data_IF_482810572329
#
_entry.id   IF_482810572329
#
_cell.length_a   1.000
_cell.length_b   1.000
_cell.length_c   1.000
_cell.angle_alpha   90.00
_cell.angle_beta   90.00
_cell.angle_gamma   90.00
#
_symmetry.space_group_name_H-M   'P 1'
#
loop_
_entity.id
_entity.type
_entity.pdbx_description
1 polymer ?
#
# COMPACT_ATOMS: atom_id res chain seq x y z
N UNK A 1 -33.13 -7.27 -32.09
CA UNK A 1 -32.15 -8.19 -31.41
C UNK A 1 -31.26 -8.82 -31.84
N UNK A 2 -29.85 -8.06 -31.90
CA UNK A 2 -28.65 -8.87 -32.39
C UNK A 2 -27.57 -8.45 -30.88
N UNK A 3 -26.32 -8.95 -30.53
CA UNK A 3 -26.37 -8.64 -29.20
C UNK A 3 -24.61 -8.10 -28.94
N UNK A 4 -25.11 -7.41 -27.58
CA UNK A 4 -23.73 -6.48 -27.60
C UNK A 4 -22.30 -7.40 -27.28
N UNK A 5 -21.47 -6.90 -28.14
CA UNK A 5 -20.18 -6.74 -28.12
C UNK A 5 -19.22 -6.04 -27.21
N UNK A 6 -18.47 -6.96 -25.79
CA UNK A 6 -17.54 -6.33 -25.03
C UNK A 6 -16.37 -5.59 -26.02
N UNK A 7 -16.67 -4.24 -25.67
CA UNK A 7 -15.52 -3.45 -26.16
C UNK A 7 -14.45 -3.56 -24.77
N UNK A 8 -13.37 -3.98 -25.42
CA UNK A 8 -11.59 -4.26 -24.65
C UNK A 8 -11.29 -2.97 -25.08
N UNK A 9 -10.70 -2.60 -23.87
CA UNK A 9 -10.35 -0.85 -24.02
C UNK A 9 -8.88 -1.30 -24.08
N UNK A 10 -8.15 -1.62 -25.20
CA UNK A 10 -6.76 -1.31 -25.70
C UNK A 10 -6.22 -0.05 -25.74
N UNK A 11 -5.61 0.84 -24.77
CA UNK A 11 -5.11 2.08 -24.96
C UNK A 11 -3.56 1.47 -25.50
N UNK A 12 -3.23 1.77 -26.69
CA UNK A 12 -2.58 1.99 -27.69
C UNK A 12 -1.20 2.68 -26.91
N UNK A 13 -0.35 1.80 -26.48
CA UNK A 13 1.22 2.46 -25.79
C UNK A 13 1.60 4.08 -26.97
N UNK A 14 1.27 3.57 -27.77
CA UNK A 14 1.90 4.77 -29.05
C UNK A 14 1.55 6.41 -28.58
N UNK A 15 0.60 6.66 -27.93
CA UNK A 15 0.00 8.30 -27.85
C UNK A 15 0.44 8.97 -26.21
N UNK A 16 1.62 8.18 -25.83
CA UNK A 16 1.75 8.87 -24.75
C UNK A 16 3.01 9.51 -25.00
N UNK A 17 3.78 9.10 -25.70
CA UNK A 17 5.16 9.79 -25.53
C UNK A 17 5.09 11.10 -26.75
N UNK A 18 4.39 11.42 -27.39
CA UNK A 18 4.15 12.74 -27.79
C UNK A 18 3.81 13.87 -27.12
N UNK A 19 2.99 13.39 -26.15
CA UNK A 19 2.67 14.53 -25.35
C UNK A 19 4.11 14.98 -24.27
N UNK A 20 4.88 14.38 -24.22
CA UNK A 20 5.71 14.61 -23.11
C UNK A 20 7.20 15.45 -23.48
N UNK A 21 6.98 15.79 -24.67
CA UNK A 21 8.03 16.95 -25.22
C UNK A 21 7.70 18.41 -24.97
N UNK A 22 6.42 19.04 -24.54
CA UNK A 22 6.44 20.11 -25.20
C UNK A 22 6.61 20.85 -23.48
N UNK A 23 6.69 20.67 -22.49
CA UNK A 23 6.75 21.43 -21.73
C UNK A 23 7.62 21.07 -20.62
N UNK A 24 8.47 20.73 -20.85
CA UNK A 24 9.87 20.95 -19.77
C UNK A 24 10.39 22.17 -19.44
N UNK A 25 10.76 22.64 -18.75
CA UNK A 25 11.15 23.59 -17.98
C UNK A 25 11.31 23.52 -16.24
N UNK A 26 12.32 23.44 -15.71
CA UNK A 26 12.26 23.65 -14.56
C UNK A 26 11.78 25.30 -13.49
N UNK A 27 10.90 25.36 -12.86
CA UNK A 27 10.88 25.79 -11.72
C UNK A 27 12.14 27.10 -11.59
N UNK A 28 12.35 28.25 -11.99
CA UNK A 28 13.66 28.39 -11.70
C UNK A 28 14.26 28.95 -10.26
N UNK A 29 13.47 28.95 -9.71
CA UNK A 29 13.31 28.84 -8.26
C UNK A 29 13.38 27.34 -6.99
N UNK A 30 13.35 26.59 -7.99
CA UNK A 30 13.33 24.99 -7.38
C UNK A 30 15.13 24.85 -7.29
N UNK A 31 15.94 24.71 -8.46
CA UNK A 31 17.66 24.89 -8.46
C UNK A 31 18.20 25.33 -7.57
N UNK A 32 17.64 26.89 -7.18
CA UNK A 32 18.11 27.87 -6.22
C UNK A 32 17.78 27.73 -4.22
N UNK A 33 16.84 26.82 -4.21
CA UNK A 33 15.94 26.49 -3.05
C UNK A 33 16.82 25.32 -2.67
N UNK A 34 16.83 24.44 -3.64
CA UNK A 34 17.57 22.87 -3.66
C UNK A 34 18.91 23.12 -3.34
N UNK A 35 19.85 24.41 -3.96
CA UNK A 35 21.42 23.97 -4.06
C UNK A 35 21.63 24.96 -2.58
N UNK A 36 20.76 25.16 -1.66
CA UNK A 36 21.67 25.55 -0.32
C UNK A 36 20.22 25.05 1.17
N UNK A 37 20.88 24.37 1.72
CA UNK A 37 20.08 23.84 2.79
C UNK A 37 19.62 24.66 4.00
N UNK A 38 19.82 25.88 3.54
CA UNK A 38 19.15 26.97 4.38
C UNK A 38 17.59 27.56 3.79
N UNK A 39 17.92 27.49 2.33
CA UNK A 39 17.23 28.15 1.90
C UNK A 39 15.85 27.13 1.56
N UNK A 40 16.74 25.80 1.14
CA UNK A 40 15.76 24.01 1.26
C UNK A 40 14.91 24.30 2.43
N UNK A 41 15.23 24.03 3.81
CA UNK A 41 14.93 24.60 4.72
C UNK A 41 13.69 25.54 4.98
N UNK A 42 14.02 26.83 4.59
CA UNK A 42 13.02 28.45 4.75
C UNK A 42 12.09 27.64 3.84
N UNK A 43 12.07 27.43 2.68
CA UNK A 43 11.23 27.13 1.85
C UNK A 43 10.63 25.78 2.00
N UNK A 44 10.82 24.84 2.75
CA UNK A 44 10.31 23.41 2.77
C UNK A 44 9.92 23.79 4.55
N UNK A 45 9.31 24.93 4.74
CA UNK A 45 8.67 24.75 6.02
C UNK A 45 7.90 24.20 6.96
N UNK A 46 7.48 23.72 7.52
CA UNK A 46 6.47 22.93 8.30
C UNK A 46 6.50 21.50 7.30
N UNK A 47 7.01 20.85 6.56
CA UNK A 47 6.99 19.91 5.67
C UNK A 47 6.58 19.77 4.36
N UNK A 48 7.07 21.09 3.57
CA UNK A 48 6.44 21.46 2.19
C UNK A 48 6.05 20.34 1.43
N UNK A 49 4.98 19.78 1.51
CA UNK A 49 4.74 19.32 -0.11
C UNK A 49 5.17 20.26 -1.50
N UNK A 50 5.65 19.85 -2.34
CA UNK A 50 5.16 20.57 -3.34
C UNK A 50 3.88 19.87 -3.92
N UNK A 51 2.90 21.25 -4.13
CA UNK A 51 1.54 20.85 -4.55
C UNK A 51 1.58 21.64 -6.00
N UNK A 52 1.10 21.43 -6.95
CA UNK A 52 1.09 21.72 -8.17
C UNK A 52 -0.27 22.38 -8.56
N UNK A 53 -0.65 23.14 -9.30
CA UNK A 53 -1.89 23.98 -10.01
C UNK A 53 -3.18 22.13 -9.78
N UNK A 54 -4.17 22.35 -9.72
CA UNK A 54 -4.93 21.46 -10.18
C UNK A 54 -5.99 22.03 -11.10
N UNK A 55 -5.39 20.91 -12.51
CA UNK A 55 -5.60 21.11 -13.36
C UNK A 55 -7.20 20.87 -13.83
N UNK A 56 -8.41 21.00 -14.92
CA UNK A 56 -9.88 20.42 -15.03
C UNK A 56 -8.99 19.46 -16.56
N UNK A 57 -8.07 19.46 -16.97
CA UNK A 57 -7.07 18.11 -18.03
C UNK A 57 -7.85 16.74 -17.52
N UNK A 58 -7.39 16.48 -15.76
CA UNK A 58 -7.70 15.13 -15.87
C UNK A 58 -8.52 15.08 -14.78
N UNK A 59 -9.33 13.55 -14.42
CA UNK A 59 -10.61 13.84 -13.51
C UNK A 59 -9.93 13.95 -12.44
N UNK A 60 -8.70 13.09 -11.86
CA UNK A 60 -8.38 12.92 -10.43
C UNK A 60 -8.02 14.82 -10.04
N UNK A 61 -7.65 15.77 -10.92
CA UNK A 61 -7.28 16.86 -10.58
C UNK A 61 -9.02 17.76 -10.24
N UNK A 62 -10.02 17.58 -11.35
CA UNK A 62 -11.24 17.87 -11.17
C UNK A 62 -11.42 17.76 -9.47
N UNK A 63 -11.94 16.29 -9.06
CA UNK A 63 -11.96 15.88 -8.28
C UNK A 63 -11.99 16.51 -7.12
N UNK A 64 -10.39 16.51 -6.93
CA UNK A 64 -9.53 17.06 -5.70
C UNK A 64 -10.37 18.29 -5.46
N UNK A 65 -9.92 18.87 -6.41
CA UNK A 65 -10.28 20.55 -6.94
C UNK A 65 -11.84 21.16 -6.24
N UNK A 66 -12.93 19.88 -6.49
CA UNK A 66 -14.33 20.16 -6.08
C UNK A 66 -13.81 19.76 -4.50
N UNK A 67 -13.51 18.75 -4.38
CA UNK A 67 -13.89 18.77 -2.88
C UNK A 67 -12.88 19.79 -2.07
N UNK A 68 -11.67 19.99 -2.74
CA UNK A 68 -10.73 20.95 -1.63
C UNK A 68 -11.59 22.38 -1.68
N UNK A 69 -13.03 22.85 -2.55
CA UNK A 69 -13.20 24.26 -2.20
C UNK A 69 -14.62 23.77 -1.36
N UNK A 70 -15.26 22.22 -1.51
CA UNK A 70 -16.15 21.98 -0.49
C UNK A 70 -16.11 22.33 0.74
N UNK A 71 -14.55 21.89 1.08
CA UNK A 71 -13.93 21.67 2.78
C UNK A 71 -13.62 23.18 3.10
N UNK A 72 -13.07 23.83 1.52
CA UNK A 72 -12.37 25.23 2.18
C UNK A 72 -13.28 26.32 2.24
N UNK A 73 -15.02 26.23 2.02
CA UNK A 73 -16.02 27.29 1.10
C UNK A 73 -16.98 26.93 2.65
N UNK A 74 -16.72 26.02 3.91
CA UNK A 74 -17.16 26.10 5.09
C UNK A 74 -16.58 27.43 5.98
N UNK A 75 -15.25 27.77 5.36
CA UNK A 75 -14.57 28.90 6.16
C UNK A 75 -15.23 30.39 5.98
N UNK A 76 -16.28 30.63 5.99
CA UNK A 76 -16.84 31.60 5.79
C UNK A 76 -17.29 32.90 7.07
N UNK A 77 -16.54 33.93 7.06
CA UNK A 77 -16.62 34.77 7.96
C UNK A 77 -18.05 35.56 8.08
N UNK A 78 -18.75 35.65 6.70
CA UNK A 78 -19.46 36.73 6.36
C UNK A 78 -21.21 36.34 7.41
N UNK A 79 -21.98 37.20 8.10
CA UNK A 79 -23.02 36.93 8.38
C UNK A 79 -24.30 36.31 7.48
N UNK A 80 -24.10 36.55 6.37
CA UNK A 80 -24.54 35.38 5.01
C UNK A 80 -23.96 34.29 4.46
N UNK A 81 -23.30 33.54 5.77
CA UNK A 81 -22.99 32.21 4.27
C UNK A 81 -23.85 31.23 3.35
N UNK A 82 -23.11 31.06 2.05
CA UNK A 82 -23.69 30.60 1.30
C UNK A 82 -22.88 29.62 0.99
N UNK A 83 -23.94 28.36 0.56
CA UNK A 83 -23.65 27.30 -0.20
C UNK A 83 -22.49 27.54 -1.38
N UNK A 84 -21.44 26.44 -1.49
CA UNK A 84 -20.88 26.43 -2.75
C UNK A 84 -21.72 26.16 -4.05
N UNK A 85 -21.79 27.17 -5.04
CA UNK A 85 -23.02 26.36 -6.29
C UNK A 85 -21.84 26.61 -7.54
N UNK A 86 -22.34 25.68 -8.46
CA UNK A 86 -21.73 25.47 -9.62
C UNK A 86 -20.72 26.56 -10.33
N UNK A 87 -21.26 28.02 -10.19
CA UNK A 87 -21.13 28.93 -10.58
C UNK A 87 -19.47 29.66 -9.88
N UNK A 88 -20.03 29.60 -8.34
CA UNK A 88 -18.60 29.82 -7.95
C UNK A 88 -17.56 29.08 -7.85
N UNK A 89 -17.40 27.79 -8.30
CA UNK A 89 -16.87 26.83 -8.51
C UNK A 89 -15.68 27.32 -9.51
N UNK A 90 -16.89 27.43 -10.42
CA UNK A 90 -16.22 28.00 -12.05
C UNK A 90 -15.51 29.03 -11.98
N UNK A 91 -15.73 30.18 -11.15
CA UNK A 91 -15.35 31.83 -10.67
C UNK A 91 -13.95 31.33 -10.04
N UNK A 92 -14.17 30.81 -9.04
CA UNK A 92 -13.04 30.39 -8.01
C UNK A 92 -12.06 29.67 -9.19
N UNK A 93 -12.20 28.68 -9.84
CA UNK A 93 -11.43 28.14 -11.00
C UNK A 93 -10.96 29.14 -12.04
N UNK A 94 -11.58 29.60 -12.67
CA UNK A 94 -11.18 30.60 -13.42
C UNK A 94 -10.55 31.50 -13.27
N UNK A 95 -10.26 32.48 -11.70
CA UNK A 95 -9.91 33.61 -11.18
C UNK A 95 -8.47 33.14 -10.69
N UNK A 96 -8.09 31.68 -10.36
CA UNK A 96 -7.42 31.00 -10.22
C UNK A 96 -6.40 30.31 -11.00
N UNK A 97 -7.00 29.83 -11.88
CA UNK A 97 -6.25 28.64 -12.73
C UNK A 97 -6.09 27.50 -11.93
N UNK A 98 -6.86 26.81 -11.09
CA UNK A 98 -6.46 26.05 -10.23
C UNK A 98 -5.54 25.55 -8.78
N UNK A 99 -4.74 27.04 -8.90
CA UNK A 99 -3.80 27.69 -8.18
C UNK A 99 -4.48 27.70 -6.25
N UNK A 100 -4.62 26.65 -6.08
CA UNK A 100 -4.52 26.62 -4.34
C UNK A 100 -4.38 28.17 -3.48
N UNK A 101 -3.68 28.27 -3.53
CA UNK A 101 -2.92 29.74 -2.64
C UNK A 101 -3.87 30.80 -3.03
N UNK A 102 -4.16 31.01 -4.35
CA UNK A 102 -4.38 32.37 -5.53
C UNK A 102 -6.03 31.97 -5.17
N UNK A 103 -6.61 30.54 -4.77
CA UNK A 103 -7.78 30.94 -4.46
C UNK A 103 -7.92 30.71 -3.33
N UNK A 104 -7.60 30.43 -1.89
CA UNK A 104 -7.97 30.64 -0.36
C UNK A 104 -7.50 32.14 -0.55
N UNK A 105 -6.54 33.04 -1.29
CA UNK A 105 -6.66 34.60 -0.82
C UNK A 105 -7.44 35.30 -1.64
N UNK A 106 -7.91 34.76 -2.55
CA UNK A 106 -8.81 35.45 -3.46
C UNK A 106 -10.48 35.41 -2.56
N UNK A 107 -11.01 34.19 -1.89
CA UNK A 107 -11.68 34.17 -1.47
C UNK A 107 -11.63 34.50 0.18
N UNK A 108 -10.39 35.36 0.67
CA UNK A 108 -10.24 35.60 1.73
C UNK A 108 -10.37 37.51 1.35
N UNK A 109 -9.84 37.79 0.65
CA UNK A 109 -10.26 39.04 -0.03
C UNK A 109 -11.37 39.05 -0.47
N UNK A 110 -12.43 38.40 -1.00
CA UNK A 110 -13.72 38.83 -1.32
C UNK A 110 -14.49 38.54 0.26
N UNK A 111 -14.26 37.38 0.66
CA UNK A 111 -14.88 37.86 2.34
C UNK A 111 -14.80 39.06 2.84
N UNK A 112 -13.66 39.84 3.22
CA UNK A 112 -12.94 40.93 3.20
C UNK A 112 -13.99 42.39 2.83
N UNK A 113 -14.45 42.20 1.56
CA UNK A 113 -15.02 43.00 0.90
C UNK A 113 -16.48 42.91 0.92
N UNK A 114 -16.83 41.79 1.24
CA UNK A 114 -18.15 41.51 1.76
C UNK A 114 -18.61 42.01 2.95
N UNK A 115 -17.34 42.34 4.15
CA UNK A 115 -17.68 42.67 5.38
C UNK A 115 -17.67 44.10 5.51
N UNK A 116 -16.80 44.73 4.65
CA UNK A 116 -16.23 45.90 4.27
C UNK A 116 -17.07 47.17 3.89
N UNK A 117 -18.29 46.10 2.94
CA UNK A 117 -19.32 46.76 2.58
C UNK A 117 -20.81 46.43 3.39
N UNK A 118 -20.72 46.11 4.15
CA UNK A 118 -21.69 45.54 4.49
C UNK A 118 -22.55 44.77 4.38
N UNK A 119 -22.53 44.31 2.44
CA UNK A 119 -23.61 43.40 2.01
C UNK A 119 -23.58 42.04 2.86
N UNK A 120 -22.32 41.32 3.48
CA UNK A 120 -22.05 40.75 3.81
C UNK A 120 -22.19 39.25 2.81
N UNK A 121 -22.39 38.98 1.51
CA UNK A 121 -22.92 38.40 0.94
C UNK A 121 -21.52 37.76 -0.10
N UNK A 122 -21.37 36.27 -0.11
CA UNK A 122 -20.07 36.15 -0.63
C UNK A 122 -21.38 35.59 -2.82
N UNK A 123 -20.73 36.72 -3.97
CA UNK A 123 -21.51 36.36 -5.09
C UNK A 123 -20.20 36.36 -6.44
N UNK A 124 -20.88 35.54 -7.55
CA UNK A 124 -19.80 35.33 -8.35
C UNK A 124 -19.38 36.69 -8.87
N UNK A 125 -20.19 37.47 -8.77
CA UNK A 125 -19.54 38.57 -9.53
C UNK A 125 -18.68 39.89 -8.37
N UNK A 126 -18.90 39.41 -6.99
CA UNK A 126 -18.07 40.16 -5.93
C UNK A 126 -16.73 39.31 -6.33
N UNK A 127 -16.36 38.04 -6.57
CA UNK A 127 -15.31 37.20 -6.62
C UNK A 127 -14.63 37.67 -7.67
N UNK A 128 -15.51 37.84 -9.29
CA UNK A 128 -14.70 38.24 -10.27
C UNK A 128 -14.25 39.81 -10.26
N UNK A 129 -14.68 40.65 -9.67
CA UNK A 129 -14.21 42.33 -8.95
C UNK A 129 -13.10 42.17 -8.12
N UNK A 130 -12.79 41.33 -7.30
CA UNK A 130 -11.47 41.43 -6.32
C UNK A 130 -10.77 40.93 -6.89
N UNK A 131 -11.36 39.86 -8.04
CA UNK A 131 -9.91 38.93 -8.89
C UNK A 131 -8.79 40.81 -9.51
N UNK A 132 -10.11 41.04 -10.49
CA UNK A 132 -9.80 41.98 -11.09
C UNK A 132 -8.69 43.83 -10.62
N UNK A 133 -9.19 43.73 -9.27
CA UNK A 133 -8.63 44.98 -8.34
C UNK A 133 -6.94 44.50 -7.67
N UNK A 134 -7.63 42.65 -7.43
CA UNK A 134 -6.46 42.35 -6.22
C UNK A 134 -4.85 41.57 -6.84
N UNK A 135 -5.46 40.79 -7.78
CA UNK A 135 -4.29 39.81 -8.55
C UNK A 135 -3.62 40.70 -9.57
N UNK A 136 -4.09 41.96 -9.71
CA UNK A 136 -3.38 42.48 -10.85
C UNK A 136 -1.53 42.12 -11.22
N UNK A 137 -1.26 41.96 -10.12
CA UNK A 137 0.40 41.39 -10.12
C UNK A 137 1.12 39.91 -10.86
N UNK A 138 -0.24 39.02 -10.59
CA UNK A 138 -0.16 38.01 -11.23
C UNK A 138 -1.38 37.92 -12.22
N UNK A 139 -2.07 38.39 -12.77
CA UNK A 139 -2.72 38.55 -13.91
C UNK A 139 -2.46 37.99 -14.83
N UNK A 140 -1.48 38.86 -15.72
CA UNK A 140 -0.44 38.44 -16.59
C UNK A 140 -0.31 36.83 -16.71
N UNK A 141 0.35 36.57 -15.46
CA UNK A 141 0.81 34.83 -15.53
C UNK A 141 -0.96 34.50 -15.63
N UNK A 142 -2.03 34.58 -14.76
CA UNK A 142 -3.27 33.38 -14.80
C UNK A 142 -3.39 33.77 -16.36
N UNK A 143 -3.28 34.75 -16.75
CA UNK A 143 -3.88 35.02 -18.10
C UNK A 143 -3.25 34.58 -19.23
N UNK A 144 -2.55 33.52 -19.05
CA UNK A 144 -1.34 32.76 -19.71
C UNK A 144 -1.39 31.55 -19.47
N UNK A 145 -1.94 31.34 -18.32
CA UNK A 145 -2.79 30.29 -18.17
C UNK A 145 -4.20 29.57 -18.46
N UNK A 146 -4.62 30.69 -18.56
CA UNK A 146 -6.11 30.10 -19.18
C UNK A 146 -6.29 30.22 -20.76
N UNK A 147 -5.14 31.12 -21.78
CA UNK A 147 -5.12 30.76 -22.53
C UNK A 147 -5.07 29.43 -23.40
N UNK A 148 -3.92 28.57 -22.24
CA UNK A 148 -3.32 27.63 -22.00
C UNK A 148 -2.13 27.09 -23.93
N UNK A 149 -1.33 28.57 -23.97
CA UNK A 149 -0.76 28.87 -24.99
C UNK A 149 0.91 28.72 -24.84
N UNK A 150 1.63 27.55 -25.15
CA UNK A 150 2.71 26.79 -24.56
C UNK A 150 3.59 28.24 -24.02
N UNK A 151 3.43 29.30 -25.32
CA UNK A 151 4.90 30.27 -25.71
C UNK A 151 4.42 31.20 -24.54
N UNK A 152 2.96 31.61 -24.47
CA UNK A 152 2.53 32.30 -22.83
C UNK A 152 3.34 32.35 -21.70
N UNK A 153 2.85 30.80 -21.56
CA UNK A 153 2.96 30.42 -20.45
C UNK A 153 4.57 29.73 -20.16
N UNK A 154 5.39 29.46 -21.22
CA UNK A 154 6.70 29.25 -21.22
C UNK A 154 7.57 30.77 -20.59
N UNK A 155 6.61 32.28 -20.79
CA UNK A 155 7.27 33.31 -20.61
C UNK A 155 7.18 33.56 -18.84
N UNK A 156 6.55 33.10 -18.00
CA UNK A 156 6.13 32.46 -16.89
C UNK A 156 6.88 30.99 -16.15
N UNK A 157 8.41 31.15 -15.84
CA UNK A 157 8.58 29.78 -15.51
C UNK A 157 8.58 29.29 -14.36
N UNK A 158 7.53 29.83 -13.42
CA UNK A 158 7.04 29.14 -11.95
C UNK A 158 6.17 28.76 -11.89
N UNK A 159 5.38 28.32 -12.95
CA UNK A 159 3.83 27.52 -12.81
C UNK A 159 4.21 26.00 -13.87
N UNK A 160 5.35 26.01 -13.86
CA UNK A 160 5.82 24.31 -14.35
C UNK A 160 5.73 23.66 -13.36
N UNK A 161 4.34 22.19 -13.62
CA UNK A 161 4.60 21.03 -12.91
C UNK A 161 5.90 20.49 -12.94
N UNK A 162 6.13 19.65 -11.59
CA UNK A 162 7.27 19.02 -11.24
C UNK A 162 6.83 18.06 -12.06
N UNK A 163 7.10 17.33 -12.96
CA UNK A 163 7.31 16.27 -13.64
C UNK A 163 7.70 14.86 -12.64
N UNK A 164 6.76 14.94 -11.34
CA UNK A 164 6.88 13.72 -10.77
C UNK A 164 7.37 12.48 -11.15
N UNK A 165 6.30 11.81 -12.77
CA UNK A 165 6.50 10.76 -13.38
C UNK A 165 8.02 10.47 -13.74
N UNK A 166 9.10 10.94 -13.73
CA UNK A 166 10.29 10.80 -14.12
C UNK A 166 11.22 10.59 -13.04
N UNK A 167 10.77 10.83 -11.61
CA UNK A 167 11.09 10.94 -10.46
C UNK A 167 10.22 9.11 -9.80
N UNK A 168 9.17 8.78 -10.12
CA UNK A 168 8.30 8.11 -9.83
C UNK A 168 9.14 7.02 -10.61
N UNK A 169 9.28 7.25 -11.70
CA UNK A 169 9.86 5.81 -12.90
C UNK A 169 11.37 5.43 -12.24
N UNK A 170 12.42 7.04 -11.63
CA UNK A 170 13.52 6.27 -11.18
C UNK A 170 13.83 5.68 -10.03
N UNK A 171 12.48 5.95 -9.04
CA UNK A 171 12.63 5.56 -7.80
C UNK A 171 11.90 4.10 -7.42
N UNK A 172 11.16 3.63 -8.49
CA UNK A 172 10.28 2.45 -9.31
C UNK A 172 11.56 1.59 -9.91
N UNK A 173 12.37 2.09 -10.66
CA UNK A 173 13.51 1.15 -10.90
C UNK A 173 14.04 0.85 -9.89
N UNK A 174 14.70 1.92 -9.24
CA UNK A 174 15.76 1.59 -7.99
C UNK A 174 15.07 0.66 -6.88
N UNK A 175 13.80 0.33 -6.61
CA UNK A 175 13.18 -0.58 -5.62
C UNK A 175 12.77 -1.82 -6.20
N UNK A 176 12.45 -2.27 -7.64
CA UNK A 176 12.68 -3.01 -8.22
C UNK A 176 14.26 -3.78 -8.73
N UNK A 177 15.24 -3.02 -8.77
CA UNK A 177 16.36 -3.13 -8.74
C UNK A 177 17.06 -3.73 -7.06
N UNK A 178 16.15 -2.96 -6.42
CA UNK A 178 16.10 -3.45 -5.11
C UNK A 178 15.99 -5.25 -4.51
N UNK A 179 14.64 -5.19 -4.97
CA UNK A 179 13.66 -6.71 -4.90
C UNK A 179 14.42 -7.70 -6.01
N UNK A 180 14.87 -7.45 -7.42
CA UNK A 180 15.90 -8.13 -7.46
C UNK A 180 17.51 -8.98 -7.39
N UNK A 181 17.91 -7.74 -6.42
CA UNK A 181 19.16 -7.72 -5.25
C UNK A 181 18.68 -9.07 -4.50
N UNK A 182 17.79 -8.57 -3.83
CA UNK A 182 17.64 -9.39 -2.66
C UNK A 182 16.90 -11.17 -2.95
N UNK A 183 15.72 -10.95 -4.04
CA UNK A 183 15.78 -12.04 -4.39
C UNK A 183 16.93 -12.97 -5.23
N UNK A 184 18.02 -12.20 -5.46
CA UNK A 184 19.20 -13.10 -6.02
C UNK A 184 19.96 -13.43 -4.70
N UNK A 185 20.05 -12.67 -3.33
CA UNK A 185 20.80 -12.88 -2.17
C UNK A 185 19.83 -14.37 -1.32
N UNK A 186 18.93 -14.02 -1.64
CA UNK A 186 18.31 -15.62 -1.55
C UNK A 186 18.22 -16.89 -2.22
N UNK A 187 18.23 -16.76 -3.28
CA UNK A 187 18.67 -17.63 -4.27
C UNK A 187 20.18 -18.33 -4.24
N UNK A 188 20.98 -17.27 -3.75
CA UNK A 188 22.39 -17.58 -3.11
C UNK A 188 22.37 -18.69 -2.23
N UNK A 189 21.45 -17.93 -1.13
CA UNK A 189 21.64 -18.86 0.16
C UNK A 189 21.15 -20.82 0.06
N UNK A 190 20.39 -20.89 -1.10
CA UNK A 190 19.58 -22.02 -1.14
C UNK A 190 20.41 -23.24 -1.77
N UNK A 191 21.29 -22.52 -2.49
CA UNK A 191 22.46 -23.44 -3.29
C UNK A 191 23.26 -24.09 -2.18
N UNK A 192 23.42 -25.20 -2.03
CA UNK A 192 23.98 -26.08 -1.71
C UNK A 192 24.87 -25.50 -2.22
N UNK A 193 26.27 -26.06 -1.98
CA UNK A 193 27.65 -25.66 -2.21
C UNK A 193 28.01 -26.86 -3.03
N UNK A 194 28.68 -26.45 -4.15
CA UNK A 194 29.12 -27.28 -5.75
C UNK A 194 30.44 -27.94 -5.08
N UNK A 195 30.15 -28.29 -3.85
CA UNK A 195 31.84 -29.45 -3.64
C UNK A 195 31.12 -30.97 -3.75
N UNK A 196 31.26 -31.87 -4.60
CA UNK A 196 30.54 -33.14 -4.67
C UNK A 196 29.59 -33.58 -3.85
N UNK A 197 28.88 -34.57 -4.86
CA UNK A 197 27.36 -35.32 -4.43
C UNK A 197 27.91 -36.15 -3.18
N UNK A 198 27.24 -35.75 -2.08
CA UNK A 198 27.67 -36.83 -0.91
C UNK A 198 27.31 -38.31 -1.77
N UNK A 199 28.09 -39.21 -1.62
CA UNK A 199 27.65 -40.84 -2.10
C UNK A 199 26.06 -41.07 -1.64
N UNK A 200 25.23 -40.61 -0.63
CA UNK A 200 24.35 -40.79 0.05
C UNK A 200 23.35 -39.88 -0.61
N UNK A 201 23.49 -38.73 -1.40
CA UNK A 201 22.34 -38.16 -2.11
C UNK A 201 22.44 -38.94 -3.28
N UNK A 202 23.46 -39.00 -4.23
CA UNK A 202 23.42 -40.11 -5.46
C UNK A 202 22.48 -41.40 -4.82
N UNK A 203 22.91 -42.25 -4.00
CA UNK A 203 22.10 -43.35 -3.57
C UNK A 203 20.43 -43.23 -3.25
N UNK A 204 20.12 -41.73 -3.18
CA UNK A 204 18.88 -41.21 -2.88
C UNK A 204 17.95 -40.86 -3.57
N UNK A 205 18.46 -40.16 -5.02
CA UNK A 205 18.35 -40.06 -6.29
C UNK A 205 17.99 -41.24 -6.99
N UNK A 206 18.87 -41.93 -6.79
CA UNK A 206 18.35 -43.22 -7.60
C UNK A 206 17.30 -44.32 -7.07
N UNK A 207 17.00 -44.10 -6.00
CA UNK A 207 16.02 -44.92 -5.16
C UNK A 207 14.76 -43.99 -5.15
N UNK A 208 14.64 -42.61 -5.66
CA UNK A 208 13.25 -41.88 -5.79
C UNK A 208 13.13 -41.97 -7.60
N UNK A 209 14.16 -42.47 -8.02
CA UNK A 209 13.78 -42.83 -9.89
C UNK A 209 13.47 -43.76 -9.92
N UNK A 210 13.48 -45.10 -8.81
CA UNK A 210 13.03 -46.74 -8.64
C UNK A 210 11.49 -46.81 -8.35
N UNK A 211 10.53 -44.95 -7.58
CA UNK A 211 9.17 -44.82 -7.16
C UNK A 211 9.64 -44.96 -5.81
N UNK A 212 10.37 -45.39 -4.96
CA UNK A 212 10.29 -45.21 -3.70
C UNK A 212 10.49 -43.56 -3.08
N UNK A 213 9.04 -43.53 -2.49
CA UNK A 213 9.18 -42.35 -0.94
C UNK A 213 10.02 -41.49 -0.73
N UNK A 214 10.80 -40.48 -0.82
CA UNK A 214 11.56 -39.28 -0.73
C UNK A 214 12.01 -40.08 0.55
N UNK A 215 10.86 -40.41 2.07
CA UNK A 215 10.88 -40.26 3.68
C UNK A 215 11.87 -41.71 3.52
N UNK A 216 11.13 -43.14 2.60
CA UNK A 216 11.94 -44.71 2.48
C UNK A 216 13.21 -44.25 1.98
N UNK A 217 13.06 -43.50 1.02
CA UNK A 217 14.71 -43.49 -0.05
C UNK A 217 15.86 -43.39 0.97
N UNK A 218 15.45 -42.12 1.78
CA UNK A 218 16.22 -41.29 3.16
C UNK A 218 17.07 -42.59 3.96
N UNK A 219 15.85 -43.12 4.31
CA UNK A 219 16.18 -44.49 5.15
C UNK A 219 16.69 -45.39 5.08
N UNK A 220 16.64 -45.51 3.91
CA UNK A 220 17.72 -47.20 3.82
C UNK A 220 18.81 -47.17 3.18
N UNK A 221 18.81 -45.29 2.16
CA UNK A 221 20.21 -45.24 1.84
C UNK A 221 21.14 -44.69 2.87
N UNK A 222 20.72 -43.80 4.33
CA UNK A 222 21.36 -44.54 5.53
C UNK A 222 21.93 -45.26 5.96
N UNK A 223 21.12 -46.21 5.62
CA UNK A 223 21.28 -47.45 6.60
C UNK A 223 22.19 -48.34 5.69
N UNK A 224 22.36 -48.63 4.85
CA UNK A 224 22.92 -49.58 3.57
C UNK A 224 24.12 -48.35 3.66
N UNK A 225 24.32 -47.21 3.50
CA UNK A 225 25.53 -46.56 3.30
C UNK A 225 26.11 -46.63 4.64
N UNK A 226 25.81 -47.11 5.74
CA UNK A 226 26.42 -47.19 7.21
C UNK A 226 26.80 -48.53 7.89
N UNK A 227 26.21 -49.50 7.03
CA UNK A 227 26.91 -51.35 6.61
C UNK A 227 27.19 -51.38 5.62
N UNK A 228 28.17 -50.22 4.93
CA UNK A 228 28.71 -50.31 3.88
C UNK A 228 29.76 -51.06 3.71
N UNK A 229 30.42 -52.00 3.02
CA UNK A 229 31.95 -52.72 2.40
C UNK A 229 32.31 -51.41 1.63
N UNK A 230 33.75 -51.69 1.99
CA UNK A 230 34.51 -50.29 1.38
C UNK A 230 34.94 -50.40 -0.06
N UNK A 231 34.57 -51.60 -0.62
CA UNK A 231 34.55 -51.39 -2.47
C UNK A 231 33.44 -51.10 -2.75
N UNK A 232 32.07 -51.20 -2.52
CA UNK A 232 30.50 -51.34 -2.50
C UNK A 232 30.41 -50.40 -4.10
N UNK A 233 30.11 -50.28 -5.04
CA UNK A 233 29.69 -49.80 -6.11
C UNK A 233 27.97 -48.86 -5.63
N UNK A 234 27.74 -47.62 -6.23
CA UNK A 234 26.29 -46.86 -6.54
C UNK A 234 25.17 -48.13 -6.63
N UNK A 235 25.56 -48.58 -7.73
CA UNK A 235 24.34 -49.48 -8.19
C UNK A 235 23.80 -50.62 -7.05
N UNK A 236 24.94 -50.83 -6.69
CA UNK A 236 25.24 -52.40 -5.76
C UNK A 236 24.09 -51.53 -4.45
N UNK A 237 24.83 -50.62 -3.97
CA UNK A 237 24.25 -49.90 -2.52
C UNK A 237 22.44 -49.59 -2.89
N UNK A 238 22.69 -48.86 -4.35
CA UNK A 238 21.01 -48.72 -4.38
C UNK A 238 19.70 -50.07 -4.48
N UNK A 239 21.12 -51.43 -5.27
CA UNK A 239 20.09 -52.70 -5.35
C UNK A 239 19.74 -52.97 -4.10
N UNK A 240 20.65 -52.74 -2.98
CA UNK A 240 20.71 -53.49 -1.41
C UNK A 240 19.62 -52.53 -0.85
N UNK A 241 19.33 -51.11 -0.96
CA UNK A 241 19.01 -50.61 -0.27
C UNK A 241 17.24 -50.46 -0.91
N UNK A 242 17.27 -51.12 -1.87
CA UNK A 242 15.65 -51.09 -2.82
C UNK A 242 15.15 -52.57 -2.36
N UNK A 243 15.61 -53.71 -2.18
CA UNK A 243 15.42 -54.95 -1.81
C UNK A 243 15.47 -54.78 0.07
N UNK A 244 15.88 -53.76 0.49
CA UNK A 244 15.47 -53.76 2.35
C UNK A 244 14.34 -53.28 2.24
N UNK A 245 14.25 -52.55 1.24
CA UNK A 245 12.96 -50.89 1.28
C UNK A 245 11.53 -51.93 1.10
N UNK A 246 11.36 -53.42 -0.04
CA UNK A 246 10.66 -54.20 -0.51
C UNK A 246 10.09 -55.48 0.77
N UNK A 247 11.42 -55.66 1.40
CA UNK A 247 11.51 -56.91 2.32
C UNK A 247 10.51 -56.35 3.64
N UNK A 248 10.79 -55.00 3.97
CA UNK A 248 10.61 -54.39 5.08
C UNK A 248 8.71 -54.23 4.70
N UNK A 249 8.06 -54.38 4.03
CA UNK A 249 6.58 -54.53 3.61
C UNK A 249 5.85 -53.37 3.51
N UNK A 250 5.94 -52.95 1.95
CA UNK A 250 5.21 -51.66 2.35
C UNK A 250 3.53 -52.13 2.19
N UNK A 251 2.63 -51.06 2.77
CA UNK A 251 1.13 -51.02 2.14
C UNK A 251 1.30 -50.81 0.94
N UNK A 252 -0.26 -50.49 -0.12
CA UNK A 252 -0.09 -49.78 -0.86
C UNK A 252 -0.07 -48.04 -1.39
N UNK A 253 0.17 -47.62 -0.27
CA UNK A 253 0.51 -46.09 -0.29
C UNK A 253 2.07 -46.01 0.06
N UNK A 254 3.10 -47.24 -0.05
CA UNK A 254 4.24 -47.37 0.28
C UNK A 254 4.81 -46.39 1.61
N UNK A 255 4.07 -46.74 2.60
CA UNK A 255 4.23 -46.35 4.19
C UNK A 255 4.72 -48.13 4.60
N UNK A 256 5.80 -47.92 5.49
CA UNK A 256 6.23 -48.90 6.83
C UNK A 256 5.05 -49.64 7.12
N UNK A 257 5.15 -51.13 7.29
CA UNK A 257 3.96 -51.62 8.04
C UNK A 257 4.16 -51.19 9.64
N UNK A 258 4.23 -50.33 10.48
CA UNK A 258 4.15 -50.93 12.07
C UNK A 258 3.18 -51.69 12.86
N UNK A 259 3.80 -52.69 12.79
CA UNK A 259 3.29 -53.63 13.85
C UNK A 259 3.49 -53.17 15.02
N UNK A 260 2.08 -52.88 15.77
CA UNK A 260 1.67 -51.81 16.75
C UNK A 260 2.28 -52.48 18.07
N UNK A 261 3.41 -51.48 18.45
CA UNK A 261 3.60 -51.73 19.99
C UNK A 261 2.56 -50.53 20.47
N UNK A 262 1.85 -50.85 21.93
CA UNK A 262 1.23 -50.00 22.79
C UNK A 262 2.01 -48.66 22.84
N UNK A 263 0.56 -47.79 22.65
CA UNK A 263 0.72 -45.84 22.34
C UNK A 263 1.25 -45.78 24.19
N UNK A 264 2.30 -45.17 24.12
CA UNK A 264 2.63 -44.06 25.09
C UNK A 264 2.66 -43.02 24.59
N UNK A 265 1.37 -42.19 25.59
CA UNK A 265 1.08 -41.25 25.03
C UNK A 265 1.96 -39.52 25.38
N UNK A 266 2.66 -39.19 24.78
CA UNK A 266 3.32 -38.05 24.91
C UNK A 266 2.18 -36.64 24.86
N UNK A 267 2.64 -36.61 26.02
CA UNK A 267 1.93 -34.83 26.92
C UNK A 267 2.14 -33.52 25.82
N UNK A 268 1.54 -33.29 25.59
CA UNK A 268 1.65 -31.92 25.06
C UNK A 268 2.33 -31.16 26.24
N UNK A 269 3.48 -30.39 26.05
CA UNK A 269 4.05 -29.17 26.97
C UNK A 269 3.09 -28.25 28.08
N UNK A 270 2.46 -28.62 29.03
CA UNK A 270 1.70 -27.87 29.68
C UNK A 270 2.44 -26.33 29.65
N UNK A 271 1.73 -25.09 29.06
CA UNK A 271 2.07 -24.20 29.75
C UNK A 271 1.38 -23.92 30.60
N UNK A 272 2.01 -23.53 31.87
CA UNK A 272 1.55 -22.99 33.66
C UNK A 272 1.25 -21.90 32.86
N UNK A 273 -0.30 -21.72 32.43
CA UNK A 273 -0.83 -20.24 32.84
C UNK A 273 -0.81 -20.08 34.30
N UNK A 274 -0.99 -18.46 34.27
CA UNK A 274 -1.46 -18.23 36.38
C UNK A 274 -2.82 -18.60 36.21
N UNK A 275 -3.66 -18.94 37.89
CA UNK A 275 -4.37 -19.10 37.90
C UNK A 275 -6.00 -18.36 37.26
N UNK A 276 -5.33 -17.27 37.00
CA UNK A 276 -6.30 -16.18 37.00
C UNK A 276 -6.17 -15.38 35.46
N UNK A 277 -5.48 -16.26 34.19
CA UNK A 277 -5.43 -16.32 33.06
C UNK A 277 -7.03 -16.41 32.59
N UNK A 278 -6.86 -15.27 31.89
CA UNK A 278 -8.32 -15.33 30.94
C UNK A 278 -7.97 -16.29 29.80
N UNK A 279 -7.10 -16.73 29.30
CA UNK A 279 -7.34 -18.08 28.63
C UNK A 279 -7.34 -19.09 29.23
N UNK A 280 -7.03 -19.56 30.02
CA UNK A 280 -7.37 -21.12 31.10
C UNK A 280 -9.38 -20.76 31.06
N UNK A 281 -9.90 -19.68 31.71
CA UNK A 281 -10.99 -19.02 31.86
C UNK A 281 -11.84 -19.50 30.03
N UNK A 282 -11.62 -18.59 29.51
CA UNK A 282 -12.09 -18.76 28.29
C UNK A 282 -12.08 -20.47 27.30
N UNK A 283 -10.85 -21.07 27.48
CA UNK A 283 -11.04 -22.51 26.97
C UNK A 283 -11.83 -23.20 27.79
N UNK A 284 -12.14 -23.12 29.54
CA UNK A 284 -12.97 -23.50 29.79
C UNK A 284 -14.40 -23.38 29.80
N UNK A 285 -14.65 -22.38 28.94
CA UNK A 285 -16.09 -21.88 28.55
C UNK A 285 -15.79 -22.68 27.32
N UNK A 286 -14.65 -23.18 26.39
CA UNK A 286 -15.12 -23.83 25.13
C UNK A 286 -15.11 -25.29 25.37
N UNK A 287 -14.55 -25.88 26.28
CA UNK A 287 -14.81 -27.02 26.83
C UNK A 287 -16.06 -27.07 27.34
N UNK A 288 -17.32 -26.20 27.85
CA UNK A 288 -18.07 -26.66 28.36
C UNK A 288 -19.26 -25.92 27.77
N UNK A 289 -18.95 -25.45 26.38
CA UNK A 289 -20.37 -25.22 24.80
C UNK A 289 -20.94 -24.01 26.00
N UNK A 290 -20.22 -23.27 27.06
CA UNK A 290 -20.90 -21.72 27.07
C UNK A 290 -20.40 -20.50 26.75
N UNK A 291 -21.34 -19.61 26.74
CA UNK A 291 -20.91 -18.22 26.18
C UNK A 291 -19.41 -17.59 26.60
N UNK A 292 -18.43 -17.30 26.25
CA UNK A 292 -17.11 -16.63 26.73
C UNK A 292 -17.95 -15.46 27.81
N UNK A 293 -18.67 -14.84 27.47
CA UNK A 293 -19.19 -13.52 28.41
C UNK A 293 -19.40 -13.96 29.69
N UNK A 294 -20.19 -14.97 29.34
CA UNK A 294 -20.86 -15.68 31.03
C UNK A 294 -20.35 -16.15 31.67
N UNK A 295 -18.69 -17.17 31.42
CA UNK A 295 -17.77 -17.30 31.87
C UNK A 295 -16.43 -16.28 32.56
N UNK A 296 -16.67 -15.43 31.79
CA UNK A 296 -15.77 -14.11 32.40
C UNK A 296 -16.69 -13.23 33.11
N UNK A 297 -17.97 -13.28 33.09
CA UNK A 297 -18.93 -12.85 34.20
C UNK A 297 -19.09 -13.45 35.62
N UNK A 298 -18.88 -14.53 35.39
CA UNK A 298 -18.88 -15.46 36.34
C UNK A 298 -17.39 -15.48 37.34
N UNK A 299 -16.43 -15.14 36.46
CA UNK A 299 -15.19 -15.31 37.24
C UNK A 299 -14.63 -13.83 37.61
N UNK A 300 -16.27 -13.16 37.81
CA UNK A 300 -15.76 -11.20 37.99
C UNK A 300 -14.78 -10.78 37.31
N UNK A 301 -14.75 -11.18 36.39
CA UNK A 301 -13.49 -10.51 35.85
C UNK A 301 -14.19 -8.78 34.67
N UNK A 302 -15.29 -9.33 34.46
CA UNK A 302 -16.27 -8.39 33.82
C UNK A 302 -17.87 -8.24 34.40
N UNK A 303 -17.72 -6.45 35.19
CA UNK A 303 -18.45 -6.21 36.00
C UNK A 303 -19.92 -6.41 35.17
N UNK A 304 -21.43 -6.24 35.65
CA UNK A 304 -22.59 -6.39 34.76
C UNK A 304 -22.85 -4.10 34.51
N UNK A 305 -23.74 -4.33 32.89
CA UNK A 305 -23.57 -2.97 32.87
C UNK A 305 -24.64 -2.18 34.09
N UNK A 306 -25.56 -2.73 34.37
CA UNK A 306 -26.18 -2.14 35.25
C UNK A 306 -25.54 -1.48 37.14
N UNK A 307 -24.06 -2.30 36.91
CA UNK A 307 -23.59 -1.93 38.24
C UNK A 307 -22.38 -0.87 37.92
N UNK A 308 -21.90 -0.42 36.47
CA UNK A 308 -21.52 0.59 36.04
C UNK A 308 -22.06 1.47 36.00
N UNK A 309 -22.40 2.77 37.20
CA UNK A 309 -23.66 3.52 37.03
C UNK A 309 -23.49 4.74 36.42
N UNK A 310 -23.66 4.42 34.64
CA UNK A 310 -23.87 5.27 33.40
C UNK A 310 -25.50 5.19 33.12
N UNK A 311 -26.23 4.71 33.57
CA UNK A 311 -27.44 4.61 32.69
C UNK A 311 -28.83 5.51 33.89
N UNK A 312 -28.27 7.09 34.13
CA UNK A 312 -29.76 8.40 34.34
C UNK A 312 -30.76 7.53 33.04
N UNK A 313 -31.64 6.90 33.96
CA UNK A 313 -33.19 6.67 33.68
C UNK A 313 -33.98 7.67 32.99
N UNK A 314 -34.05 8.20 31.55
CA UNK A 314 -34.87 8.81 31.46
C UNK A 314 -36.60 7.61 30.98
N UNK A 315 -36.70 8.37 32.27
CA UNK A 315 -38.31 8.14 32.73
C UNK A 315 -39.16 9.02 31.75
N UNK A 316 -40.18 8.71 30.83
CA UNK A 316 -40.94 9.23 29.94
C UNK A 316 -41.76 9.71 31.03
#
# INVERSE_FOLDING_TARGET
MKPIAQNSWRIDECAIDDLHQVYNHPNKALPVLQGDFRQARRGTGEGGVYWDRLTRETKRDEEIWRFFLETFFEYQWTRKPVALDDELDDVLYEESQGIVDISIKLFMIAQWRAIALGTELITPALVRQVAADSLHLVRPMLDALKSGDPERIAKYSDFKPLDIGDFYEQYRSKLEAKKLSELRKLRTVERPSADAPSLLNEVIIQLMNLDLPPSLAKLHAEKVIAARKPDATVAELTAEAYKAALSEGLDMLGRPVIRERKATSKESRSRSFAPDDLRLIVAEAKKNKSSAYQTLKNHGVIKSPAQDGLIEAVVC
#
